data_IF_408356584011
#
_entry.id   IF_408356584011
#
_cell.length_a   1.000
_cell.length_b   1.000
_cell.length_c   1.000
_cell.angle_alpha   90.00
_cell.angle_beta   90.00
_cell.angle_gamma   90.00
#
_symmetry.space_group_name_H-M   'P 1'
#
loop_
_entity.id
_entity.type
_entity.pdbx_description
1 polymer ?
#
# COMPACT_ATOMS: atom_id res chain seq x y z
N UNK A 1 -3.40 24.82 5.97
CA UNK A 1 -3.32 24.09 7.61
C UNK A 1 -4.45 22.80 7.44
N UNK A 2 -5.25 23.19 6.80
CA UNK A 2 -6.31 21.71 6.34
C UNK A 2 -5.55 20.71 5.82
N UNK A 3 -4.83 20.63 5.37
CA UNK A 3 -4.34 20.04 4.23
C UNK A 3 -3.48 19.13 5.11
N UNK A 4 -2.47 20.08 6.13
CA UNK A 4 -1.42 19.41 7.03
C UNK A 4 -1.95 18.71 8.16
N UNK A 5 -4.03 18.95 8.56
CA UNK A 5 -4.75 18.62 9.68
C UNK A 5 -5.07 17.01 9.13
N UNK A 6 -5.06 16.99 7.84
CA UNK A 6 -5.87 15.95 7.02
C UNK A 6 -4.72 15.14 7.19
N UNK A 7 -3.79 15.51 6.89
CA UNK A 7 -2.36 14.54 6.57
C UNK A 7 -2.46 13.90 8.20
N UNK A 8 -2.21 14.50 8.99
CA UNK A 8 -2.13 14.38 10.44
C UNK A 8 -3.22 13.69 11.29
N UNK A 9 -4.37 13.85 10.54
CA UNK A 9 -5.47 12.81 10.67
C UNK A 9 -5.08 11.22 10.17
N UNK A 10 -4.60 11.70 9.40
CA UNK A 10 -4.68 10.02 8.05
C UNK A 10 -3.68 9.25 8.32
N UNK A 11 -2.74 9.87 9.06
CA UNK A 11 -1.22 8.86 9.85
C UNK A 11 -1.91 8.77 11.11
N UNK A 12 -2.47 9.53 12.07
CA UNK A 12 -2.81 9.10 13.05
C UNK A 12 -4.18 8.20 13.59
N UNK A 13 -4.52 8.01 12.31
CA UNK A 13 -5.97 7.12 12.31
C UNK A 13 -5.60 5.59 12.49
N UNK A 14 -4.62 5.08 12.09
CA UNK A 14 -4.83 3.37 12.76
C UNK A 14 -3.77 3.68 13.73
N UNK A 15 -3.34 4.13 14.73
CA UNK A 15 -3.28 4.28 15.86
C UNK A 15 -4.06 4.74 16.62
N UNK A 16 -5.19 5.31 16.43
CA UNK A 16 -6.23 5.59 17.30
C UNK A 16 -7.18 4.68 16.94
N UNK A 17 -7.43 3.89 16.33
CA UNK A 17 -7.97 2.22 15.88
C UNK A 17 -7.14 1.57 16.71
N UNK A 18 -5.75 1.33 16.16
CA UNK A 18 -5.09 0.22 17.48
C UNK A 18 -5.48 0.85 18.90
N UNK A 19 -5.37 1.98 19.42
CA UNK A 19 -6.11 2.63 20.86
C UNK A 19 -7.30 1.81 21.40
N UNK A 20 -8.19 2.42 20.62
CA UNK A 20 -9.40 2.02 20.76
C UNK A 20 -10.25 0.52 20.82
N UNK A 21 -9.34 -0.17 19.33
CA UNK A 21 -9.95 -1.76 19.71
C UNK A 21 -9.32 -2.47 20.93
N UNK A 22 -8.05 -1.95 21.43
CA UNK A 22 -7.06 -2.83 22.56
C UNK A 22 -7.99 -2.84 23.25
N UNK A 23 -8.41 -0.91 23.58
CA UNK A 23 -9.08 -0.77 24.89
C UNK A 23 -10.43 -1.58 25.35
N UNK A 24 -11.15 -1.92 23.64
CA UNK A 24 -12.41 -2.16 23.61
C UNK A 24 -12.11 -4.02 24.21
N UNK A 25 -11.09 -4.74 23.46
CA UNK A 25 -10.67 -6.03 23.39
C UNK A 25 -10.53 -6.06 25.20
N UNK A 26 -10.03 -5.23 25.77
CA UNK A 26 -9.32 -5.18 27.41
C UNK A 26 -10.71 -5.04 27.85
N UNK A 27 -11.34 -4.45 27.49
CA UNK A 27 -12.49 -4.32 28.50
C UNK A 27 -13.67 -5.28 28.55
N UNK A 28 -13.68 -6.07 27.37
CA UNK A 28 -14.59 -7.61 27.47
C UNK A 28 -13.80 -8.21 27.94
N UNK A 29 -12.69 -8.57 28.88
CA UNK A 29 -11.57 -9.77 29.38
C UNK A 29 -11.63 -10.79 28.37
N UNK A 30 -10.81 -10.19 26.79
CA UNK A 30 -10.33 -11.03 25.83
C UNK A 30 -9.04 -11.04 26.77
N UNK A 31 -9.04 -12.55 26.40
CA UNK A 31 -7.51 -12.78 27.26
C UNK A 31 -6.98 -13.92 26.58
N UNK A 32 -5.87 -14.61 26.91
CA UNK A 32 -5.08 -15.69 26.21
C UNK A 32 -5.05 -17.24 26.36
N UNK A 33 -6.55 -17.33 27.07
CA UNK A 33 -7.62 -18.32 27.81
C UNK A 33 -8.55 -19.09 26.65
N UNK A 34 -7.93 -19.08 25.55
CA UNK A 34 -8.68 -18.86 24.72
C UNK A 34 -8.04 -20.48 23.44
N UNK A 35 -8.51 -21.41 23.46
CA UNK A 35 -8.11 -22.89 22.86
C UNK A 35 -7.52 -22.35 21.68
N UNK A 36 -6.42 -23.14 21.74
CA UNK A 36 -5.58 -23.16 20.51
C UNK A 36 -5.20 -21.89 20.32
N UNK A 37 -4.91 -20.92 21.39
CA UNK A 37 -4.55 -19.33 21.31
C UNK A 37 -2.83 -19.44 20.11
N UNK A 38 -2.26 -20.78 20.39
CA UNK A 38 -0.87 -21.03 19.78
C UNK A 38 -1.36 -20.37 18.41
N UNK A 39 -2.18 -21.12 17.86
CA UNK A 39 -2.67 -21.11 16.28
C UNK A 39 -2.87 -19.63 15.55
N UNK A 40 -3.53 -19.28 16.48
CA UNK A 40 -3.61 -17.65 16.45
C UNK A 40 -2.29 -17.11 16.33
N UNK A 41 -1.14 -17.44 17.40
CA UNK A 41 -0.44 -16.30 17.26
C UNK A 41 0.50 -17.22 15.90
N UNK A 42 0.74 -18.09 15.39
CA UNK A 42 1.03 -18.38 14.35
C UNK A 42 0.47 -18.43 12.96
N UNK A 43 -0.65 -17.80 12.83
CA UNK A 43 -1.60 -17.03 12.37
C UNK A 43 -1.70 -15.95 11.52
N UNK A 44 -1.06 -15.55 13.21
CA UNK A 44 -0.75 -13.95 12.92
C UNK A 44 0.92 -13.60 12.03
N UNK A 45 1.76 -14.35 12.83
CA UNK A 45 3.14 -14.45 12.34
C UNK A 45 3.05 -14.88 10.86
N UNK A 46 2.40 -15.81 10.45
CA UNK A 46 2.35 -16.19 9.20
C UNK A 46 1.53 -14.91 8.03
N UNK A 47 0.48 -14.66 8.87
CA UNK A 47 -0.38 -13.51 7.93
C UNK A 47 0.80 -12.49 7.48
N UNK A 48 1.27 -12.04 8.81
CA UNK A 48 1.81 -10.65 9.16
C UNK A 48 3.20 -11.01 8.00
N UNK A 49 4.30 -11.85 7.95
CA UNK A 49 5.19 -12.25 7.18
C UNK A 49 4.97 -12.29 5.52
N UNK A 50 3.71 -12.89 5.42
CA UNK A 50 3.24 -13.06 3.70
C UNK A 50 2.81 -11.53 3.20
N UNK A 51 2.46 -10.78 4.09
CA UNK A 51 1.65 -9.40 3.66
C UNK A 51 3.56 -8.01 3.70
N UNK A 52 4.19 -8.48 4.47
CA UNK A 52 5.49 -7.73 4.51
C UNK A 52 6.30 -8.05 3.03
N UNK A 53 5.93 -10.14 2.88
CA UNK A 53 6.95 -9.95 1.64
C UNK A 53 6.07 -9.37 0.32
N UNK A 54 4.76 -9.37 0.32
CA UNK A 54 3.57 -8.87 -1.00
C UNK A 54 4.16 -7.20 -0.88
N UNK A 55 4.02 -6.30 0.53
CA UNK A 55 4.49 -4.81 0.47
C UNK A 55 6.37 -4.95 -0.74
N UNK A 56 7.00 -5.73 -0.17
CA UNK A 56 8.61 -5.42 -0.80
C UNK A 56 8.35 -6.11 -2.19
N UNK A 57 7.36 -7.08 -2.57
CA UNK A 57 7.42 -7.14 -3.99
C UNK A 57 7.10 -5.76 -4.80
N UNK A 58 5.53 -5.71 -4.19
CA UNK A 58 4.74 -4.38 -4.77
C UNK A 58 5.73 -3.38 -4.82
N UNK A 59 6.91 -3.14 -4.03
CA UNK A 59 7.79 -2.06 -3.89
C UNK A 59 8.94 -2.14 -4.87
N UNK A 60 9.47 -3.18 -5.28
CA UNK A 60 10.24 -3.68 -6.39
C UNK A 60 9.60 -3.10 -7.90
N UNK A 61 8.42 -3.38 -7.80
CA UNK A 61 7.58 -3.12 -9.29
C UNK A 61 7.71 -1.76 -9.51
N UNK A 62 7.36 -1.10 -8.45
CA UNK A 62 6.82 0.75 -7.88
C UNK A 62 8.19 1.12 -8.64
N UNK A 63 9.34 0.94 -8.03
CA UNK A 63 10.48 1.13 -8.43
C UNK A 63 10.84 0.99 -9.76
N UNK A 64 10.58 -0.18 -10.83
CA UNK A 64 10.34 -0.16 -11.95
C UNK A 64 9.56 0.78 -12.75
N UNK A 65 8.84 1.52 -12.41
CA UNK A 65 7.64 2.01 -13.16
C UNK A 65 7.38 3.33 -12.11
N UNK A 66 8.85 3.60 -11.71
CA UNK A 66 8.84 5.02 -10.55
C UNK A 66 8.83 6.14 -11.59
N UNK A 67 9.82 6.01 -12.93
CA UNK A 67 9.86 7.04 -13.56
C UNK A 67 8.75 7.88 -15.35
N UNK A 68 7.42 6.95 -14.92
CA UNK A 68 6.42 7.10 -15.26
C UNK A 68 5.73 8.58 -14.72
N UNK A 69 5.31 9.58 -15.64
CA UNK A 69 4.59 10.98 -15.56
C UNK A 69 3.55 10.71 -14.66
N UNK A 70 2.78 9.44 -14.47
CA UNK A 70 1.93 9.29 -13.49
C UNK A 70 1.75 9.17 -12.32
N UNK A 71 3.28 8.05 -11.93
CA UNK A 71 4.05 8.14 -10.86
C UNK A 71 4.61 9.22 -9.99
N UNK A 72 5.39 9.76 -10.95
CA UNK A 72 5.68 11.58 -10.58
C UNK A 72 4.57 12.28 -10.47
N UNK A 73 3.61 12.45 -11.01
CA UNK A 73 1.92 13.03 -10.77
C UNK A 73 1.61 12.45 -9.44
N UNK A 74 1.15 11.38 -8.57
CA UNK A 74 0.98 11.01 -7.77
C UNK A 74 1.62 11.84 -6.42
N UNK A 75 3.63 11.41 -6.93
CA UNK A 75 3.94 11.73 -6.03
C UNK A 75 4.63 12.99 -5.48
N UNK A 76 4.19 13.94 -6.75
CA UNK A 76 4.14 15.51 -6.46
C UNK A 76 2.85 15.92 -5.32
N UNK A 77 1.63 15.29 -5.80
CA UNK A 77 0.58 15.26 -5.20
C UNK A 77 0.49 15.08 -3.51
N UNK A 78 0.45 13.83 -3.79
CA UNK A 78 0.89 12.83 -2.31
C UNK A 78 2.15 13.40 -1.79
N UNK A 79 3.07 13.76 -2.20
CA UNK A 79 4.37 14.03 -1.47
C UNK A 79 4.95 12.66 -1.47
N UNK A 80 6.33 12.47 -2.06
CA UNK A 80 7.35 11.37 -2.00
C UNK A 80 7.58 10.96 -0.40
N UNK A 81 7.44 11.70 -0.12
CA UNK A 81 7.96 11.06 1.54
C UNK A 81 6.87 10.59 2.56
N UNK A 82 5.80 11.07 2.06
CA UNK A 82 4.66 10.25 2.98
C UNK A 82 4.49 8.75 2.67
N UNK A 83 4.75 8.89 0.90
CA UNK A 83 4.42 7.22 0.93
C UNK A 83 5.74 6.66 1.69
N UNK A 84 7.08 7.17 1.33
CA UNK A 84 7.70 6.43 1.45
C UNK A 84 7.95 5.96 3.38
N UNK A 85 6.94 7.13 3.94
CA UNK A 85 6.78 6.77 5.52
C UNK A 85 5.42 5.89 5.50
N UNK A 86 4.54 5.67 5.05
CA UNK A 86 3.57 4.90 5.23
C UNK A 86 4.16 3.37 4.91
N UNK A 87 4.95 3.28 4.13
CA UNK A 87 5.39 1.98 3.31
C UNK A 87 6.50 1.41 4.81
N UNK A 88 7.57 2.55 4.93
CA UNK A 88 8.17 2.37 6.11
C UNK A 88 8.00 1.62 7.55
N UNK A 89 6.91 2.55 7.87
CA UNK A 89 6.09 2.19 8.76
C UNK A 89 5.14 0.74 8.83
N UNK A 90 4.79 0.40 7.73
CA UNK A 90 4.15 -0.60 7.67
C UNK A 90 4.90 -2.06 7.73
N UNK A 91 6.47 -1.66 7.13
CA UNK A 91 6.71 -3.01 7.09
C UNK A 91 7.92 -3.51 8.36
N UNK A 92 8.12 -2.00 9.07
CA UNK A 92 8.77 -1.67 10.45
C UNK A 92 7.69 -2.60 11.42
N UNK A 93 6.32 -2.04 10.99
CA UNK A 93 5.02 -3.04 11.72
C UNK A 93 4.91 -4.31 12.09
N UNK A 94 5.29 -4.50 11.09
CA UNK A 94 5.09 -6.16 10.88
C UNK A 94 5.93 -6.55 11.05
N UNK A 95 7.14 -6.34 10.93
CA UNK A 95 8.75 -7.45 11.52
C UNK A 95 8.22 -7.04 13.40
N UNK A 96 7.91 -5.79 14.32
CA UNK A 96 7.35 -5.85 15.16
C UNK A 96 6.43 -6.81 15.52
N UNK A 97 5.14 -6.86 15.25
CA UNK A 97 4.23 -7.79 15.00
C UNK A 97 4.51 -9.30 14.91
N UNK A 98 5.37 -9.81 14.34
CA UNK A 98 5.97 -10.78 13.75
C UNK A 98 6.95 -11.08 15.52
N UNK A 99 7.42 -10.17 16.06
CA UNK A 99 8.44 -10.09 17.23
C UNK A 99 7.70 -10.50 18.36
N UNK A 100 6.73 -9.37 18.28
CA UNK A 100 5.61 -9.37 19.91
C UNK A 100 5.05 -10.72 19.45
N UNK A 101 4.77 -11.76 18.55
CA UNK A 101 4.16 -12.60 18.66
C UNK A 101 5.16 -14.05 18.98
N UNK A 102 6.19 -13.86 18.59
CA UNK A 102 7.13 -14.75 19.39
C UNK A 102 7.49 -14.82 20.83
N UNK A 103 7.26 -13.29 21.50
CA UNK A 103 7.75 -12.95 22.60
C UNK A 103 6.16 -13.58 23.08
N UNK A 104 5.09 -13.63 22.95
CA UNK A 104 4.28 -14.22 23.40
C UNK A 104 3.99 -15.86 23.84
N UNK A 105 4.59 -16.65 22.95
CA UNK A 105 4.84 -18.24 23.39
C UNK A 105 5.69 -18.31 24.98
N UNK A 106 6.55 -18.27 25.66
CA UNK A 106 6.76 -18.06 26.63
C UNK A 106 5.53 -17.72 28.01
N UNK A 107 4.32 -16.87 27.51
CA UNK A 107 3.31 -16.45 28.07
C UNK A 107 2.29 -16.78 28.26
N UNK A 108 1.95 -17.75 27.10
CA UNK A 108 0.33 -18.83 26.88
C UNK A 108 0.10 -19.36 28.14
N UNK A 109 0.98 -20.02 28.70
CA UNK A 109 0.84 -21.00 29.87
C UNK A 109 0.22 -19.96 31.14
N UNK A 110 0.71 -18.56 30.64
CA UNK A 110 0.91 -17.52 32.12
C UNK A 110 -0.29 -16.12 31.95
N UNK A 111 -2.14 -16.97 31.80
CA UNK A 111 -2.77 -15.89 31.22
C UNK A 111 -3.12 -14.99 32.36
N UNK A 112 -2.56 -14.66 33.74
CA UNK A 112 -2.76 -13.82 34.44
C UNK A 112 -1.03 -12.76 34.24
N UNK A 113 -0.59 -12.52 33.25
CA UNK A 113 0.28 -11.75 33.01
C UNK A 113 -0.69 -11.36 31.38
N UNK A 114 -1.34 -9.82 32.13
CA UNK A 114 -1.95 -8.98 30.88
C UNK A 114 -0.55 -8.53 29.98
N UNK A 115 0.24 -8.03 30.43
CA UNK A 115 0.75 -6.73 29.86
C UNK A 115 1.29 -7.26 28.03
N UNK A 116 2.14 -8.59 27.84
CA UNK A 116 2.88 -8.55 27.09
C UNK A 116 1.27 -9.27 25.86
N UNK A 117 0.08 -9.65 26.62
CA UNK A 117 -0.88 -9.75 25.39
C UNK A 117 -1.86 -8.57 24.81
N UNK A 118 -1.81 -7.49 25.84
CA UNK A 118 -2.14 -6.11 25.60
C UNK A 118 -1.47 -5.30 24.77
N UNK A 119 0.03 -5.38 24.29
CA UNK A 119 0.70 -4.82 24.14
C UNK A 119 1.15 -5.53 22.78
N UNK A 120 0.89 -6.73 22.60
CA UNK A 120 0.46 -8.22 21.56
C UNK A 120 -0.72 -7.65 20.82
N UNK A 121 -1.62 -7.58 21.33
CA UNK A 121 -2.82 -7.06 20.38
C UNK A 121 -3.10 -5.77 19.56
N UNK A 122 -2.35 -4.97 20.55
CA UNK A 122 -1.84 -3.49 20.42
C UNK A 122 -1.30 -3.28 18.61
N UNK A 123 -0.45 -4.22 18.75
CA UNK A 123 0.53 -3.84 17.60
C UNK A 123 0.10 -5.12 16.28
N UNK A 124 -1.02 -5.51 16.03
CA UNK A 124 -1.56 -6.16 15.30
C UNK A 124 -3.15 -5.06 14.76
N UNK A 125 -3.51 -4.35 15.92
CA UNK A 125 -4.50 -3.17 15.45
C UNK A 125 -4.02 -2.44 14.89
N UNK A 126 -2.56 -2.15 15.25
CA UNK A 126 -2.08 -0.89 14.12
C UNK A 126 -1.16 -2.02 12.83
N UNK A 127 -0.99 -2.89 12.72
CA UNK A 127 -0.62 -3.46 11.28
C UNK A 127 -2.00 -3.36 10.39
N UNK A 128 -2.89 -4.25 10.79
CA UNK A 128 -3.67 -4.43 9.81
C UNK A 128 -4.22 -3.05 9.31
N UNK A 129 -4.68 -2.09 9.67
CA UNK A 129 -5.12 -0.74 9.35
C UNK A 129 -4.23 -0.27 8.49
N UNK A 130 -2.52 -0.05 8.82
CA UNK A 130 -1.19 0.51 8.21
C UNK A 130 -1.33 -0.41 7.21
N UNK A 131 -1.42 -1.79 6.85
CA UNK A 131 -1.14 -2.25 5.96
C UNK A 131 -2.21 -1.96 4.88
N UNK A 132 -3.35 -2.01 5.15
CA UNK A 132 -4.61 -2.08 4.29
C UNK A 132 -4.47 -0.70 3.36
N UNK A 133 -4.60 0.35 4.11
CA UNK A 133 -3.63 1.68 3.83
C UNK A 133 -2.56 1.48 2.60
N UNK A 134 -1.51 1.18 3.19
CA UNK A 134 -0.05 1.46 2.08
C UNK A 134 -0.60 0.35 0.62
N UNK A 135 -1.21 -1.00 0.83
CA UNK A 135 -1.87 -1.79 -0.46
C UNK A 135 -2.67 -1.24 -1.10
N UNK A 136 -3.56 -0.40 -0.63
CA UNK A 136 -4.48 0.33 -1.86
C UNK A 136 -3.71 1.26 -2.62
N UNK A 137 -3.16 2.18 -1.33
CA UNK A 137 -2.09 3.37 -2.55
C UNK A 137 -1.21 2.65 -3.43
N UNK A 138 -0.50 2.00 -3.18
CA UNK A 138 0.18 1.27 -4.12
C UNK A 138 -0.25 0.45 -5.27
N UNK A 139 -1.53 -0.10 -5.24
CA UNK A 139 -2.45 -0.47 -6.17
C UNK A 139 -2.92 0.41 -7.20
N UNK A 140 -3.71 1.98 -6.29
CA UNK A 140 -3.86 3.06 -7.19
C UNK A 140 -2.70 3.17 -8.12
N UNK A 141 -1.64 3.66 -7.30
CA UNK A 141 -0.65 3.82 -8.44
C UNK A 141 -0.30 3.05 -9.41
N UNK A 142 -0.19 1.57 -9.41
CA UNK A 142 -0.19 0.77 -10.74
C UNK A 142 -1.02 0.70 -11.25
N UNK A 143 -2.20 0.50 -11.12
CA UNK A 143 -3.82 0.65 -11.85
C UNK A 143 -3.41 1.99 -12.81
N UNK A 144 -2.79 2.95 -12.13
CA UNK A 144 -3.15 4.37 -12.63
C UNK A 144 -1.92 4.69 -13.97
N UNK A 145 -0.98 3.91 -13.63
CA UNK A 145 0.43 3.56 -14.37
C UNK A 145 0.20 3.43 -15.11
N UNK A 146 -0.31 1.89 -15.39
CA UNK A 146 -0.54 0.90 -16.44
C UNK A 146 -1.98 1.50 -17.61
N UNK A 147 -2.57 2.58 -17.30
CA UNK A 147 -3.13 3.29 -18.02
C UNK A 147 -2.20 4.24 -19.07
N UNK A 148 -1.25 3.86 -19.75
CA UNK A 148 -0.77 4.45 -21.04
C UNK A 148 -1.87 4.79 -21.83
N UNK A 149 -2.54 5.79 -22.52
CA UNK A 149 -3.15 6.14 -23.14
C UNK A 149 -1.93 5.95 -24.79
N UNK A 150 -1.80 4.94 -25.05
CA UNK A 150 -0.87 4.83 -26.12
C UNK A 150 -2.12 5.24 -27.61
N UNK A 151 -2.62 6.54 -27.89
CA UNK A 151 -2.88 7.07 -28.47
C UNK A 151 -1.35 8.31 -28.96
N UNK A 152 -0.84 7.67 -29.90
CA UNK A 152 0.05 8.93 -30.27
C UNK A 152 -0.71 10.05 -30.64
N UNK A 153 -0.22 11.18 -30.14
CA UNK A 153 -0.93 12.21 -30.38
C UNK A 153 -0.22 12.91 -31.93
N UNK A 154 0.01 12.21 -32.54
CA UNK A 154 0.71 12.81 -34.26
C UNK A 154 -0.11 12.34 -35.00
N UNK A 155 -1.58 12.19 -35.24
CA UNK A 155 -2.39 12.10 -36.55
C UNK A 155 -3.34 12.75 -36.64
N UNK A 156 -3.32 14.02 -36.24
CA UNK A 156 -4.67 14.60 -36.37
C UNK A 156 -4.89 15.67 -37.97
N UNK A 157 -3.69 14.73 -38.87
CA UNK A 157 -4.09 15.47 -40.21
C UNK A 157 -5.53 15.47 -40.26
N UNK A 158 -6.68 16.66 -40.49
CA UNK A 158 -8.11 16.57 -41.12
C UNK A 158 -7.73 15.37 -42.23
N UNK A 159 -9.14 14.36 -42.59
CA UNK A 159 -9.12 13.35 -43.24
C UNK A 159 -9.15 14.32 -44.74
N UNK A 160 -8.93 15.44 -45.22
CA UNK A 160 -8.49 16.29 -45.96
C UNK A 160 -7.24 16.52 -46.53
N UNK A 161 -6.56 16.39 -45.46
CA UNK A 161 -4.97 16.84 -45.45
C UNK A 161 -4.24 16.13 -45.97
N UNK A 162 -5.21 14.28 -45.05
CA UNK A 162 -4.26 13.03 -45.94
C UNK A 162 -4.56 12.48 -46.95
N UNK A 163 -5.97 13.09 -47.74
CA UNK A 163 -6.27 12.68 -48.67
C UNK A 163 -5.20 13.88 -50.07
N UNK A 164 -5.30 14.95 -49.19
CA UNK A 164 -3.86 16.15 -50.02
C UNK A 164 -2.69 15.39 -50.66
N UNK A 165 -2.10 14.90 -49.24
CA UNK A 165 -1.06 13.93 -49.50
C UNK A 165 -0.84 12.79 -50.16
N UNK A 166 -1.93 11.93 -50.13
CA UNK A 166 -2.13 10.91 -50.83
C UNK A 166 -1.96 11.79 -52.28
N UNK A 167 -2.61 12.05 -52.61
CA UNK A 167 -3.06 12.84 -54.17
C UNK A 167 -1.72 13.34 -54.62
N UNK A 168 -0.94 14.24 -53.46
CA UNK A 168 0.00 14.75 -53.98
C UNK A 168 1.28 13.85 -54.22
N UNK A 169 1.28 12.93 -53.71
CA UNK A 169 2.30 11.94 -53.39
C UNK A 169 1.82 10.61 -54.67
N UNK A 170 1.24 10.84 -55.44
CA UNK A 170 0.39 10.16 -56.53
C UNK A 170 0.96 10.68 -57.65
N UNK A 171 0.92 12.24 -57.95
CA UNK A 171 1.17 12.47 -58.73
C UNK A 171 2.63 12.74 -59.07
N UNK A 172 3.74 12.87 -58.08
CA UNK A 172 5.03 12.79 -57.90
C UNK A 172 5.29 11.23 -59.05
N UNK A 173 5.12 10.46 -58.04
CA UNK A 173 4.96 9.13 -59.05
C UNK A 173 4.69 9.05 -60.18
N UNK A 174 3.66 9.70 -60.76
CA UNK A 174 3.53 9.61 -62.40
C UNK A 174 4.07 10.76 -63.01
N UNK A 175 5.31 11.72 -62.14
CA UNK A 175 5.71 12.50 -63.16
C UNK A 175 7.12 12.13 -63.68
N UNK A 176 7.61 11.20 -62.33
CA UNK A 176 8.78 10.63 -62.32
C UNK A 176 8.94 9.13 -63.06
N UNK A 177 8.09 8.54 -64.13
CA UNK A 177 7.63 7.71 -64.95
C UNK A 177 7.70 8.40 -66.17
#
# INVERSE_FOLDING_TARGET
MKEKLLVFLEVSFPFLIAVLFTSIATSYGFNSKIDNFEKIIDGTITFSSILVGFIAALMGILVSIKDSDIVKHIFQVRGKRLFAYYLSETVILGFITVIASGVMYPFIDKPDIILPFILWQFTIFWFLPSSMRIVLVMMLILFKSNIKEDVPENNNLSREEREEARIRNSKKRLQNS
#
